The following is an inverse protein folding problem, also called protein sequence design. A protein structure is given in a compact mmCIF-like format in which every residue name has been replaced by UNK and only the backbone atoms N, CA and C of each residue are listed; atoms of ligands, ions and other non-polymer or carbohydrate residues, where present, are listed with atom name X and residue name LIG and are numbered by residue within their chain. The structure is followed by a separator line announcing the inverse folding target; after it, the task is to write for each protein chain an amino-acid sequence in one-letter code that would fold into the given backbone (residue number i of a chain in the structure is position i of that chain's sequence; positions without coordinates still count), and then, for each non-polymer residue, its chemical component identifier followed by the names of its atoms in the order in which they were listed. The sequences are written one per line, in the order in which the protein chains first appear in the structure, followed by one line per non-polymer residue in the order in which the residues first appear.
data_IF_837396123998
#
_entry.id   IF_837396123998
#
_cell.length_a   1.000
_cell.length_b   1.000
_cell.length_c   1.000
_cell.angle_alpha   90.00
_cell.angle_beta   90.00
_cell.angle_gamma   90.00
#
_symmetry.space_group_name_H-M   'P 1'
#
loop_
_entity.id
_entity.type
_entity.pdbx_description
1 polymer ?
#
# COMPACT_ATOMS: atom_id res chain seq x y z
N UNK A 1 -21.15 24.14 -13.99
CA UNK A 1 -21.69 23.44 -12.33
C UNK A 1 -22.82 24.41 -12.13
N UNK A 2 -23.68 23.79 -12.27
CA UNK A 2 -25.48 24.33 -11.60
C UNK A 2 -25.20 24.84 -10.52
N UNK A 3 -25.11 25.88 -10.49
CA UNK A 3 -25.78 26.30 -8.42
C UNK A 3 -26.53 26.13 -7.26
N UNK A 4 -27.68 24.47 -8.22
CA UNK A 4 -28.15 23.70 -7.39
C UNK A 4 -27.13 22.32 -7.15
N UNK A 5 -25.63 21.93 -7.86
CA UNK A 5 -25.09 21.46 -7.47
C UNK A 5 -24.29 21.22 -6.22
N UNK A 6 -23.63 22.92 -6.03
CA UNK A 6 -22.90 23.52 -4.81
C UNK A 6 -23.51 23.35 -3.18
N UNK A 7 -24.97 23.89 -3.84
CA UNK A 7 -26.08 23.80 -3.06
C UNK A 7 -26.18 22.80 -1.58
N UNK A 8 -26.34 21.42 -2.92
CA UNK A 8 -26.47 20.50 -2.42
C UNK A 8 -25.15 19.69 -1.53
N UNK A 9 -23.99 20.43 -2.07
CA UNK A 9 -22.95 19.71 -1.53
C UNK A 9 -22.64 20.42 -0.47
N UNK A 10 -22.91 21.66 -0.06
CA UNK A 10 -22.87 22.39 1.09
C UNK A 10 -23.91 21.68 2.57
N UNK A 11 -25.12 21.55 1.91
CA UNK A 11 -25.55 20.88 2.86
C UNK A 11 -24.84 19.72 3.39
N UNK A 12 -24.95 18.50 2.32
CA UNK A 12 -23.71 17.05 2.62
C UNK A 12 -23.02 17.34 3.58
N UNK A 13 -21.63 18.39 3.52
CA UNK A 13 -20.94 18.80 3.84
C UNK A 13 -21.13 18.89 5.54
N UNK A 14 -22.38 19.73 5.53
CA UNK A 14 -22.30 19.95 6.96
C UNK A 14 -22.85 19.15 7.86
N UNK A 15 -24.02 18.31 7.73
CA UNK A 15 -24.15 17.07 7.94
C UNK A 15 -23.09 15.99 8.03
N UNK A 16 -22.82 16.12 7.14
CA UNK A 16 -21.03 15.08 7.34
C UNK A 16 -20.05 15.84 8.70
N UNK A 17 -20.30 17.03 8.87
CA UNK A 17 -19.67 17.64 10.06
C UNK A 17 -20.25 17.24 11.23
N UNK A 18 -21.32 17.63 11.14
CA UNK A 18 -22.37 16.92 12.49
C UNK A 18 -22.01 15.90 12.74
N UNK A 19 -22.06 14.81 12.01
CA UNK A 19 -22.02 13.29 12.02
C UNK A 19 -21.01 12.87 12.51
N UNK A 20 -19.30 13.55 12.22
CA UNK A 20 -17.93 13.41 11.98
C UNK A 20 -17.05 14.52 12.59
N UNK A 21 -16.88 14.85 13.83
CA UNK A 21 -16.78 16.48 14.36
C UNK A 21 -15.54 16.54 14.25
N UNK A 22 -14.79 14.78 14.28
CA UNK A 22 -13.43 15.37 14.48
C UNK A 22 -12.81 15.54 13.02
N UNK A 23 -13.15 14.77 12.06
CA UNK A 23 -12.73 14.93 10.53
C UNK A 23 -12.82 16.24 9.89
N UNK A 24 -11.34 16.29 9.85
CA UNK A 24 -11.29 18.08 8.98
C UNK A 24 -11.97 17.88 7.83
N UNK A 25 -12.02 19.43 7.61
CA UNK A 25 -13.61 19.49 6.38
C UNK A 25 -13.00 19.21 4.93
N UNK A 26 -11.84 19.56 4.95
CA UNK A 26 -10.71 19.34 3.71
C UNK A 26 -10.52 17.80 3.51
N UNK A 27 -10.74 16.69 4.73
CA UNK A 27 -10.98 15.63 4.09
C UNK A 27 -12.29 15.28 3.72
N UNK A 28 -13.20 15.47 4.25
CA UNK A 28 -14.54 15.27 4.16
C UNK A 28 -14.73 15.90 2.55
N UNK A 29 -14.38 16.94 2.51
CA UNK A 29 -15.09 17.18 1.14
C UNK A 29 -14.29 16.86 -0.24
N UNK A 30 -12.79 16.24 0.37
CA UNK A 30 -11.81 15.26 -0.96
C UNK A 30 -12.85 13.93 -1.16
N UNK A 31 -13.56 13.59 0.32
CA UNK A 31 -14.38 11.98 0.27
C UNK A 31 -15.30 12.38 -0.86
N UNK A 32 -16.22 13.57 0.02
CA UNK A 32 -17.33 13.68 -1.14
C UNK A 32 -17.18 13.99 -2.36
N UNK A 33 -15.95 14.45 -2.81
CA UNK A 33 -16.22 14.75 -4.32
C UNK A 33 -15.60 13.59 -5.42
N UNK A 34 -14.54 12.71 -4.29
CA UNK A 34 -14.27 10.97 -4.59
C UNK A 34 -15.41 10.45 -5.01
N UNK A 35 -16.37 10.61 -4.42
CA UNK A 35 -17.67 9.69 -4.52
C UNK A 35 -18.46 10.58 -4.97
N UNK A 36 -18.56 11.27 -6.05
CA UNK A 36 -19.84 12.17 -6.67
C UNK A 36 -20.91 12.36 -5.76
N UNK A 37 -20.68 12.98 -4.74
CA UNK A 37 -21.87 13.34 -3.89
C UNK A 37 -22.87 12.46 -3.34
N UNK A 38 -22.09 11.01 -3.36
CA UNK A 38 -22.84 10.25 -3.00
C UNK A 38 -22.85 9.75 -1.33
N UNK A 39 -23.33 10.27 -0.71
CA UNK A 39 -23.32 10.60 0.77
C UNK A 39 -23.28 9.27 1.79
N UNK A 40 -23.90 8.42 1.29
CA UNK A 40 -23.74 6.64 1.61
C UNK A 40 -22.50 6.12 1.68
N UNK A 41 -21.81 6.14 0.73
CA UNK A 41 -20.97 5.54 -0.07
C UNK A 41 -19.28 6.39 1.38
N UNK A 42 -20.16 7.68 1.03
CA UNK A 42 -18.57 9.02 2.17
C UNK A 42 -19.33 8.31 3.69
N UNK A 43 -20.47 7.93 4.29
CA UNK A 43 -20.54 7.96 5.34
C UNK A 43 -19.93 6.57 5.79
N UNK A 44 -19.96 5.13 4.97
CA UNK A 44 -19.51 4.34 4.70
C UNK A 44 -18.14 4.63 5.30
N UNK A 45 -17.36 4.97 4.19
CA UNK A 45 -15.92 5.19 4.29
C UNK A 45 -15.27 5.74 5.70
N UNK A 46 -16.22 7.09 5.90
CA UNK A 46 -15.82 7.92 7.47
C UNK A 46 -15.86 6.68 8.48
N UNK A 47 -17.11 6.43 8.69
CA UNK A 47 -17.27 5.37 9.94
C UNK A 47 -16.03 3.92 9.72
N UNK A 48 -16.17 3.57 8.49
CA UNK A 48 -14.83 2.13 8.80
C UNK A 48 -13.16 3.41 8.65
N UNK A 49 -13.18 4.53 8.38
CA UNK A 49 -11.91 5.38 8.96
C UNK A 49 -12.37 5.20 10.88
N UNK A 50 -12.92 5.81 11.21
CA UNK A 50 -13.55 5.92 12.30
C UNK A 50 -13.03 4.48 12.96
N UNK A 51 -13.77 3.89 12.66
CA UNK A 51 -13.73 2.27 13.38
C UNK A 51 -11.92 2.17 13.14
N UNK A 52 -11.21 2.22 12.49
CA UNK A 52 -10.12 2.37 12.46
C UNK A 52 -9.37 3.25 13.33
N UNK A 53 -9.58 4.20 13.53
CA UNK A 53 -9.00 5.37 14.38
C UNK A 53 -9.39 4.57 16.25
N UNK A 54 -10.74 4.75 16.08
CA UNK A 54 -10.98 4.17 17.44
C UNK A 54 -10.37 2.35 18.30
N UNK A 55 -9.59 1.57 16.78
CA UNK A 55 -8.97 0.88 17.76
C UNK A 55 -7.53 0.77 17.94
N UNK A 56 -7.21 1.95 17.51
CA UNK A 56 -5.37 2.07 17.91
C UNK A 56 -5.80 3.24 18.96
N UNK A 57 -6.77 4.13 19.19
CA UNK A 57 -6.85 4.40 20.63
C UNK A 57 -6.54 3.98 21.76
N UNK A 58 -6.72 2.77 22.18
CA UNK A 58 -6.95 2.17 23.36
C UNK A 58 -4.79 1.90 23.26
N UNK A 59 -3.96 1.31 21.70
CA UNK A 59 -3.05 0.95 22.11
C UNK A 59 -2.06 2.21 22.41
N UNK A 60 -2.49 3.61 21.69
CA UNK A 60 -1.74 4.90 21.98
C UNK A 60 -2.23 5.21 23.30
N UNK A 61 -3.28 4.80 24.12
CA UNK A 61 -3.39 5.50 25.74
C UNK A 61 -2.19 4.24 26.24
N UNK A 62 -2.03 2.87 25.97
CA UNK A 62 -1.42 1.77 26.43
C UNK A 62 -0.22 1.84 26.30
N UNK A 63 1.14 2.02 25.22
CA UNK A 63 1.78 2.14 24.29
C UNK A 63 2.45 3.71 23.96
N UNK A 64 1.57 4.69 24.01
CA UNK A 64 2.05 5.99 23.42
C UNK A 64 3.09 6.66 24.52
N UNK A 65 3.16 6.56 25.57
CA UNK A 65 4.38 7.03 26.19
C UNK A 65 5.28 5.86 25.98
N UNK A 66 5.30 4.46 26.05
CA UNK A 66 6.60 4.20 25.93
C UNK A 66 7.36 4.56 24.20
N UNK A 67 6.12 4.32 23.48
CA UNK A 67 6.80 4.94 22.07
C UNK A 67 7.82 5.78 21.78
N UNK A 68 6.74 7.10 22.63
CA UNK A 68 7.45 8.74 22.79
C UNK A 68 9.00 8.31 23.47
N UNK A 69 9.81 7.83 24.71
CA UNK A 69 10.43 7.51 25.18
C UNK A 69 11.62 6.97 23.66
N UNK A 70 10.78 5.83 23.17
CA UNK A 70 11.50 4.84 22.79
C UNK A 70 11.88 5.73 21.05
N UNK A 71 11.40 6.65 21.26
CA UNK A 71 11.63 7.65 20.05
C UNK A 71 12.59 8.72 20.48
N UNK A 72 12.97 9.39 21.80
CA UNK A 72 13.51 10.40 22.26
C UNK A 72 14.85 9.48 22.28
N UNK A 73 15.03 8.56 22.73
CA UNK A 73 16.60 7.04 23.06
C UNK A 73 16.82 6.99 22.00
N UNK A 74 16.34 6.69 21.18
CA UNK A 74 16.50 6.44 19.49
C UNK A 74 16.25 7.23 18.63
N UNK A 75 16.66 8.06 18.28
CA UNK A 75 16.35 9.03 17.10
C UNK A 75 16.15 8.46 15.48
N UNK A 76 16.56 7.42 15.45
CA UNK A 76 16.87 6.74 13.58
C UNK A 76 14.93 6.15 14.01
N UNK A 77 14.50 5.77 15.05
CA UNK A 77 13.38 5.42 15.04
C UNK A 77 12.11 6.81 14.71
N UNK A 78 12.50 7.80 14.99
CA UNK A 78 11.86 8.60 14.60
C UNK A 78 11.15 8.69 12.62
N UNK A 79 11.89 8.19 12.38
CA UNK A 79 11.39 8.04 10.99
C UNK A 79 10.23 7.25 10.59
N UNK A 80 9.58 6.17 11.51
CA UNK A 80 8.97 5.54 11.61
C UNK A 80 7.47 6.16 11.85
N UNK A 81 6.33 5.88 11.01
CA UNK A 81 4.95 6.28 11.83
C UNK A 81 4.79 5.82 12.76
N UNK A 82 4.02 6.58 13.72
CA UNK A 82 3.44 6.42 14.80
C UNK A 82 2.63 5.24 14.51
N UNK A 83 1.87 4.87 14.08
CA UNK A 83 0.82 3.75 13.84
C UNK A 83 1.50 2.82 13.48
N UNK A 84 2.68 2.78 12.80
CA UNK A 84 3.45 1.41 12.50
C UNK A 84 4.12 0.88 14.09
N UNK A 85 4.52 1.95 15.02
CA UNK A 85 5.13 1.57 15.92
C UNK A 85 4.30 0.70 16.92
N UNK A 86 3.42 1.92 16.51
CA UNK A 86 1.69 1.19 17.90
C UNK A 86 1.39 -0.24 17.89
N UNK A 87 1.57 -0.85 16.54
CA UNK A 87 1.00 -2.26 16.08
C UNK A 87 2.30 -3.20 16.38
N UNK A 88 3.45 -2.59 15.61
CA UNK A 88 4.62 -3.56 16.23
C UNK A 88 4.67 -3.42 18.14
N UNK A 89 4.34 -2.38 18.86
CA UNK A 89 4.44 -2.67 20.46
C UNK A 89 3.21 -3.89 20.93
N UNK A 90 1.73 -3.49 19.93
CA UNK A 90 1.03 -4.59 20.27
C UNK A 90 1.78 -6.32 20.01
N UNK A 91 2.12 -5.88 18.84
CA UNK A 91 2.80 -7.38 18.16
C UNK A 91 3.81 -8.29 19.15
N UNK A 92 4.39 -7.48 20.05
CA UNK A 92 5.34 -7.78 20.84
C UNK A 92 4.90 -7.64 22.36
N UNK A 93 3.58 -7.35 22.72
CA UNK A 93 3.03 -7.02 24.22
C UNK A 93 3.84 -5.88 24.70
N UNK A 94 4.34 -4.75 24.16
CA UNK A 94 5.05 -3.99 24.82
C UNK A 94 6.63 -3.72 25.00
N UNK A 95 6.86 -5.15 24.69
CA UNK A 95 8.76 -5.86 25.06
C UNK A 95 9.25 -4.69 23.48
N UNK A 96 10.04 -3.53 24.32
CA UNK A 96 10.67 -2.65 23.95
C UNK A 96 12.27 -3.35 23.47
N UNK A 97 12.82 -4.62 24.14
CA UNK A 97 13.83 -4.81 22.98
C UNK A 97 13.67 -5.83 21.84
N UNK A 98 12.21 -6.29 21.60
CA UNK A 98 11.92 -7.09 20.40
C UNK A 98 11.79 -6.26 19.28
N UNK A 99 11.12 -4.87 19.97
CA UNK A 99 10.21 -3.62 18.67
C UNK A 99 11.50 -3.25 18.09
N UNK A 100 12.80 -2.80 19.29
CA UNK A 100 13.94 -2.46 18.79
C UNK A 100 15.00 -3.30 17.73
N UNK A 101 15.16 -4.34 18.04
CA UNK A 101 15.40 -5.93 17.12
C UNK A 101 14.50 -5.72 15.67
N UNK A 102 13.25 -5.91 15.35
CA UNK A 102 12.66 -5.70 14.76
C UNK A 102 12.84 -4.74 14.28
N UNK A 103 12.88 -3.32 14.63
CA UNK A 103 13.01 -2.33 13.68
C UNK A 103 14.28 -2.10 13.07
N UNK A 104 15.47 -1.99 14.04
CA UNK A 104 16.61 -2.53 13.18
C UNK A 104 16.72 -3.72 11.95
N UNK A 105 16.35 -4.44 11.96
CA UNK A 105 16.25 -5.40 11.10
C UNK A 105 15.12 -5.19 9.67
N UNK A 106 14.32 -4.48 9.70
CA UNK A 106 13.55 -3.41 9.12
C UNK A 106 14.43 -2.51 8.29
N UNK A 107 14.83 -1.44 9.04
CA UNK A 107 16.04 -0.43 8.69
C UNK A 107 17.08 -0.87 7.55
N UNK A 108 17.45 -2.34 8.07
CA UNK A 108 18.73 -3.00 7.61
C UNK A 108 18.34 -3.77 6.17
N UNK A 109 16.85 -3.81 6.28
CA UNK A 109 16.45 -4.20 4.39
C UNK A 109 16.07 -3.03 3.90
N UNK A 110 15.82 -2.09 4.38
CA UNK A 110 15.46 -1.12 3.65
C UNK A 110 16.66 0.05 2.79
N UNK A 111 18.09 0.39 3.97
CA UNK A 111 19.24 0.51 2.96
C UNK A 111 19.67 -0.31 2.05
N UNK A 112 19.54 -1.97 2.06
CA UNK A 112 19.96 -2.41 0.98
C UNK A 112 19.47 -2.46 -0.20
N UNK A 113 18.16 -1.93 -0.32
CA UNK A 113 17.07 -2.02 -1.33
C UNK A 113 17.75 -0.27 -2.29
N UNK A 114 18.17 0.86 -1.16
CA UNK A 114 18.36 1.94 -1.84
C UNK A 114 20.10 2.07 -2.51
N UNK A 115 20.87 1.36 -1.95
CA UNK A 115 21.56 1.00 -2.37
C UNK A 115 22.32 0.35 -3.85
N UNK A 116 21.22 -0.48 -4.41
CA UNK A 116 21.04 -0.44 -5.43
C UNK A 116 20.20 -0.33 -6.53
N UNK A 117 20.26 0.40 -7.85
CA UNK A 117 19.56 0.71 -8.82
C UNK A 117 19.01 1.95 -8.13
N UNK A 118 19.51 3.13 -8.76
CA UNK A 118 18.90 4.43 -8.80
C UNK A 118 18.58 4.28 -10.42
N UNK A 119 17.80 3.25 -10.97
CA UNK A 119 17.25 3.57 -12.60
C UNK A 119 15.78 3.42 -11.51
N UNK A 120 14.79 4.75 -12.34
CA UNK A 120 13.28 4.38 -11.77
C UNK A 120 12.74 2.82 -12.33
N UNK A 121 12.23 2.54 -11.54
CA UNK A 121 11.18 1.44 -11.95
C UNK A 121 10.69 1.51 -12.93
N UNK A 122 9.89 1.99 -14.08
CA UNK A 122 10.23 2.72 -15.57
C UNK A 122 11.03 2.26 -16.59
N UNK A 123 12.05 2.72 -16.31
CA UNK A 123 13.29 2.45 -16.91
C UNK A 123 13.92 1.16 -17.02
N UNK A 124 13.92 0.36 -15.45
CA UNK A 124 14.40 -0.84 -15.27
C UNK A 124 13.22 -1.26 -16.23
N UNK A 125 12.00 -1.60 -16.42
CA UNK A 125 11.32 -2.36 -17.15
C UNK A 125 11.56 -1.96 -18.68
N UNK A 126 11.85 -1.09 -18.83
CA UNK A 126 12.01 -0.88 -20.56
C UNK A 126 13.22 -1.26 -21.28
N UNK A 127 14.22 -1.41 -20.11
CA UNK A 127 16.04 -1.89 -20.02
C UNK A 127 15.29 -3.23 -20.28
N UNK A 128 14.00 -4.25 -19.12
CA UNK A 128 14.64 -5.85 -19.89
C UNK A 128 13.41 -6.28 -20.85
N UNK A 129 12.18 -4.97 -21.44
CA UNK A 129 11.30 -5.14 -22.42
C UNK A 129 12.35 -5.69 -23.41
N UNK A 130 13.52 -4.65 -24.23
CA UNK A 130 14.26 -4.81 -24.94
C UNK A 130 15.58 -6.23 -24.24
N UNK A 131 15.63 -6.51 -23.26
CA UNK A 131 16.98 -7.11 -23.15
C UNK A 131 16.05 -8.57 -23.40
N UNK A 132 14.72 -8.80 -23.34
CA UNK A 132 14.28 -10.02 -23.27
C UNK A 132 13.32 -10.07 -24.57
N UNK A 133 13.37 -9.43 -25.65
CA UNK A 133 12.45 -9.12 -26.77
C UNK A 133 11.93 -10.25 -27.46
N UNK A 134 13.21 -11.55 -27.21
CA UNK A 134 13.13 -12.12 -28.18
C UNK A 134 12.13 -13.60 -27.28
N UNK A 135 12.38 -13.41 -26.54
CA UNK A 135 11.67 -13.98 -25.06
C UNK A 135 10.36 -13.50 -24.97
N UNK A 136 10.16 -12.59 -24.77
CA UNK A 136 8.33 -12.15 -24.54
C UNK A 136 7.62 -12.84 -26.00
N UNK A 137 8.83 -12.70 -27.17
CA UNK A 137 7.59 -13.05 -28.73
C UNK A 137 7.41 -14.31 -28.34
N UNK A 138 8.52 -14.94 -28.13
CA UNK A 138 7.82 -17.13 -27.44
C UNK A 138 6.86 -16.93 -26.63
N UNK A 139 6.99 -16.26 -25.31
CA UNK A 139 5.81 -16.50 -24.54
C UNK A 139 4.48 -15.89 -25.35
N UNK A 140 4.35 -14.85 -25.89
CA UNK A 140 3.36 -14.56 -27.00
C UNK A 140 2.49 -15.10 -27.63
N UNK A 141 3.55 -16.33 -28.25
CA UNK A 141 3.36 -17.00 -29.24
C UNK A 141 2.36 -17.95 -29.00
N UNK A 142 2.77 -18.28 -27.64
CA UNK A 142 2.37 -19.74 -26.42
C UNK A 142 1.32 -18.58 -25.85
N UNK A 143 0.44 -18.04 -25.93
CA UNK A 143 -0.72 -17.14 -25.32
C UNK A 143 -0.57 -16.12 -23.92
N UNK A 144 0.49 -16.13 -23.98
CA UNK A 144 0.73 -15.56 -22.58
C UNK A 144 0.66 -14.10 -22.68
N UNK A 145 0.06 -13.40 -21.81
CA UNK A 145 -0.02 -11.65 -21.82
C UNK A 145 1.75 -11.18 -21.17
N UNK A 146 2.07 -10.31 -22.13
CA UNK A 146 4.04 -10.25 -21.54
C UNK A 146 3.55 -9.06 -20.94
N UNK A 147 2.47 -8.10 -21.52
CA UNK A 147 2.59 -6.81 -20.24
C UNK A 147 2.65 -6.95 -19.00
N UNK A 148 2.07 -7.96 -18.13
CA UNK A 148 2.34 -8.21 -16.96
C UNK A 148 3.89 -7.91 -16.14
N UNK A 149 3.67 -7.61 -15.19
CA UNK A 149 4.66 -7.41 -14.77
C UNK A 149 5.90 -8.56 -13.88
N UNK A 150 4.97 -9.65 -13.95
CA UNK A 150 5.29 -10.87 -13.31
C UNK A 150 6.15 -11.30 -14.31
N UNK A 151 5.95 -11.48 -15.39
CA UNK A 151 6.89 -11.87 -16.68
C UNK A 151 8.11 -11.39 -16.56
N UNK A 152 8.36 -10.18 -16.61
CA UNK A 152 9.74 -9.69 -16.97
C UNK A 152 11.06 -9.57 -15.22
N UNK A 153 9.55 -10.21 -14.45
CA UNK A 153 10.36 -10.93 -12.86
C UNK A 153 11.02 -11.59 -12.95
N UNK A 154 10.23 -13.16 -13.92
CA UNK A 154 10.47 -14.34 -13.70
C UNK A 154 11.87 -14.42 -14.86
N UNK A 155 11.43 -13.52 -16.41
CA UNK A 155 12.63 -13.59 -17.15
C UNK A 155 14.05 -12.98 -16.59
N UNK A 156 13.58 -11.94 -15.82
CA UNK A 156 15.40 -11.70 -14.90
C UNK A 156 15.66 -12.74 -13.62
N UNK A 157 14.70 -13.69 -13.47
CA UNK A 157 15.08 -14.12 -12.34
C UNK A 157 15.35 -15.65 -12.72
N UNK A 158 15.53 -16.30 -14.31
CA UNK A 158 15.83 -17.27 -14.88
C UNK A 158 16.22 -16.82 -16.21
N UNK A 159 17.38 -15.33 -16.18
CA UNK A 159 17.99 -15.13 -17.28
C UNK A 159 17.89 -15.40 -18.81
N UNK A 160 16.29 -15.46 -18.87
CA UNK A 160 15.40 -15.62 -20.20
C UNK A 160 15.12 -16.98 -20.81
N UNK A 161 15.65 -18.10 -20.30
CA UNK A 161 15.43 -19.54 -20.44
C UNK A 161 14.02 -19.23 -19.98
N UNK A 162 13.19 -19.21 -21.39
CA UNK A 162 12.06 -20.04 -21.81
C UNK A 162 11.49 -21.35 -21.57
N UNK A 163 11.98 -22.12 -21.48
CA UNK A 163 11.85 -23.57 -21.92
C UNK A 163 11.43 -23.78 -20.32
N UNK A 164 12.46 -23.51 -19.24
CA UNK A 164 12.16 -24.08 -17.65
C UNK A 164 10.52 -23.10 -17.20
N UNK A 165 10.23 -21.99 -17.89
CA UNK A 165 9.36 -20.91 -17.48
C UNK A 165 8.34 -21.32 -18.15
N UNK A 166 7.88 -22.32 -19.40
CA UNK A 166 6.40 -22.26 -19.95
C UNK A 166 5.72 -23.18 -19.18
N UNK A 167 6.42 -24.08 -18.47
CA UNK A 167 5.62 -25.09 -17.50
C UNK A 167 4.88 -24.35 -16.34
N UNK A 168 5.55 -23.31 -15.61
CA UNK A 168 4.81 -22.73 -14.09
C UNK A 168 4.45 -21.79 -14.92
N UNK A 169 4.83 -20.73 -16.08
CA UNK A 169 3.61 -19.93 -16.78
C UNK A 169 2.35 -20.48 -17.27
N UNK A 170 2.55 -21.39 -17.97
CA UNK A 170 1.42 -22.25 -18.12
C UNK A 170 0.11 -22.66 -16.88
N UNK A 171 1.17 -22.95 -15.55
CA UNK A 171 0.24 -23.70 -14.71
C UNK A 171 -0.29 -22.23 -13.78
N UNK A 172 0.78 -20.99 -13.40
CA UNK A 172 -0.29 -19.65 -13.28
C UNK A 172 -0.93 -19.30 -14.28
N UNK A 173 -1.37 -19.13 -15.56
CA UNK A 173 -1.89 -18.37 -16.30
C UNK A 173 -2.88 -19.14 -16.10
N UNK A 174 -3.14 -20.81 -15.93
CA UNK A 174 -4.32 -21.86 -15.91
C UNK A 174 -5.18 -21.46 -14.71
N UNK A 175 -4.30 -20.94 -13.24
CA UNK A 175 -4.70 -20.71 -12.24
C UNK A 175 -5.64 -19.01 -12.31
N UNK A 176 -4.97 -18.44 -12.86
CA UNK A 176 -5.29 -17.28 -13.11
C UNK A 176 -7.03 -16.79 -14.03
N UNK A 177 -6.96 -18.19 -15.18
CA UNK A 177 -8.60 -17.64 -15.76
C UNK A 177 -9.08 -18.83 -14.78
N UNK A 178 -8.90 -19.72 -14.41
CA UNK A 178 -10.23 -20.77 -13.70
C UNK A 178 -10.44 -19.88 -12.70
N UNK A 179 -9.81 -18.58 -12.22
CA UNK A 179 -10.86 -17.60 -10.58
C UNK A 179 -11.56 -16.58 -11.80
N UNK A 180 -11.50 -16.64 -13.18
CA UNK A 180 -12.22 -15.84 -14.04
C UNK A 180 -13.60 -16.08 -13.98
N UNK A 181 -14.24 -17.27 -14.04
CA UNK A 181 -15.32 -17.38 -14.70
C UNK A 181 -16.40 -18.58 -13.41
#
# INVERSE_FOLDING_TARGET
MSTNEQQQNTEQLTMLKERFPHINENKLTRVLQRHGGDFDKVCARLSQHEARCNKWEPLETRFGPAITTLQQEHPSIQSFKRFRLLKTMERFDGDIEKVNEFLQKVETKHCHKDRDTSISRCQRREEFKTKYASQLAQLATSGVNVDRPWVLRLLEKHEGDVNKENDKILYLYYQSNKAAT
#
